data_IF_686375280449
#
_entry.id   IF_686375280449
#
_cell.length_a   1.000
_cell.length_b   1.000
_cell.length_c   1.000
_cell.angle_alpha   90.00
_cell.angle_beta   90.00
_cell.angle_gamma   90.00
#
_symmetry.space_group_name_H-M   'P 1'
#
loop_
_entity.id
_entity.type
_entity.pdbx_description
1 polymer ?
#
# COMPACT_ATOMS: atom_id res chain seq x y z
N UNK A 1 2.77 -1.58 10.90
CA UNK A 1 2.27 -1.44 12.26
C UNK A 1 0.81 -2.60 12.58
N UNK A 2 1.51 -3.29 13.22
CA UNK A 2 0.17 -4.45 13.68
C UNK A 2 1.13 -5.58 15.15
N UNK A 3 -0.10 -6.57 15.54
CA UNK A 3 -0.08 -7.87 16.12
C UNK A 3 1.25 -8.85 15.41
N UNK A 4 2.31 -9.61 16.58
CA UNK A 4 2.79 -10.65 15.41
C UNK A 4 4.28 -10.19 15.53
N UNK A 5 4.95 -11.00 14.19
CA UNK A 5 6.11 -10.75 13.84
C UNK A 5 6.38 -9.48 13.25
N UNK A 6 7.41 -8.54 13.86
CA UNK A 6 7.96 -7.19 13.33
C UNK A 6 8.88 -7.09 12.38
N UNK A 7 9.07 -6.58 10.84
CA UNK A 7 9.98 -6.34 9.72
C UNK A 7 9.13 -5.73 8.69
N UNK A 8 8.41 -5.81 7.99
CA UNK A 8 7.42 -5.11 7.09
C UNK A 8 7.69 -3.85 6.82
N UNK A 9 7.73 -2.85 7.80
CA UNK A 9 8.29 -1.49 8.14
C UNK A 9 9.35 -1.19 7.31
N UNK A 10 10.59 -2.20 7.14
CA UNK A 10 11.88 -2.12 6.48
C UNK A 10 11.30 -2.13 4.78
N UNK A 11 10.53 -3.04 4.32
CA UNK A 11 9.87 -3.38 2.87
C UNK A 11 10.05 -2.27 1.80
N UNK A 12 9.63 -0.61 2.01
CA UNK A 12 9.47 0.08 1.48
C UNK A 12 11.43 0.69 0.74
N UNK A 13 12.22 0.52 2.02
CA UNK A 13 13.46 0.97 2.17
C UNK A 13 13.96 0.07 0.72
N UNK A 14 14.00 -1.04 1.33
CA UNK A 14 14.04 -2.31 0.67
C UNK A 14 14.20 -2.62 -0.80
N UNK A 15 13.10 -2.81 -1.18
CA UNK A 15 12.37 -2.12 -2.29
C UNK A 15 13.25 -0.80 -3.28
N UNK A 16 13.24 0.54 -2.25
CA UNK A 16 14.49 1.34 -3.31
C UNK A 16 16.33 1.14 -3.57
N UNK A 17 16.37 0.42 -2.25
CA UNK A 17 18.08 -0.18 -2.48
C UNK A 17 18.04 -1.29 -3.63
N UNK A 18 16.80 -1.98 -4.06
CA UNK A 18 16.77 -3.08 -4.76
C UNK A 18 16.62 -2.41 -6.40
N UNK A 19 16.08 -1.04 -6.35
CA UNK A 19 15.85 -0.80 -7.92
C UNK A 19 17.31 -0.12 -8.32
N UNK A 20 17.97 0.50 -7.58
CA UNK A 20 19.02 0.53 -8.46
C UNK A 20 19.97 -0.01 -9.12
N UNK A 21 19.68 -1.93 -9.52
CA UNK A 21 20.30 -2.71 -10.34
C UNK A 21 19.90 -2.57 -11.45
N UNK A 22 21.03 -2.40 -12.84
CA UNK A 22 20.93 -2.50 -13.96
C UNK A 22 19.55 -1.56 -14.95
N UNK A 23 19.25 -0.06 -14.43
CA UNK A 23 18.61 0.60 -15.11
C UNK A 23 16.95 0.00 -15.03
N UNK A 24 16.54 -0.92 -14.15
CA UNK A 24 15.14 -1.57 -14.18
C UNK A 24 14.40 -1.03 -14.49
N UNK A 25 13.43 -1.48 -15.51
CA UNK A 25 12.25 -1.00 -16.24
C UNK A 25 12.27 -0.47 -17.64
N UNK A 26 14.22 0.04 -18.13
CA UNK A 26 14.04 0.31 -19.16
C UNK A 26 14.30 -0.92 -20.45
N UNK A 27 14.46 -1.73 -20.34
CA UNK A 27 14.44 -2.83 -21.10
C UNK A 27 12.98 -3.69 -21.41
N UNK A 28 12.73 -4.42 -21.64
CA UNK A 28 11.17 -4.84 -22.38
C UNK A 28 11.58 -6.27 -20.84
N UNK A 29 10.57 -6.53 -20.03
CA UNK A 29 10.80 -7.87 -19.61
C UNK A 29 10.06 -8.90 -20.27
N UNK A 30 11.15 -9.81 -19.97
CA UNK A 30 10.99 -10.88 -20.94
C UNK A 30 9.45 -11.68 -21.65
N UNK A 31 8.67 -11.71 -20.12
CA UNK A 31 7.66 -12.11 -20.18
C UNK A 31 6.35 -11.80 -20.64
N UNK A 32 6.62 -10.28 -20.37
CA UNK A 32 4.90 -9.44 -20.98
C UNK A 32 5.58 -8.49 -22.33
N UNK A 33 6.93 -8.47 -22.51
CA UNK A 33 7.30 -7.44 -23.75
C UNK A 33 7.41 -6.08 -23.27
N UNK A 34 6.99 -5.66 -22.54
CA UNK A 34 7.01 -4.41 -21.89
C UNK A 34 7.96 -3.47 -21.05
N UNK A 35 8.49 -2.58 -21.66
CA UNK A 35 9.72 -1.57 -20.72
C UNK A 35 9.10 -0.50 -20.01
N UNK A 36 8.53 -0.88 -18.82
CA UNK A 36 7.89 0.20 -18.22
C UNK A 36 7.55 1.54 -18.11
N UNK A 37 9.13 2.41 -18.10
CA UNK A 37 9.61 3.21 -18.16
C UNK A 37 9.41 4.22 -19.89
N UNK A 38 9.22 3.51 -20.28
CA UNK A 38 8.77 3.72 -21.66
C UNK A 38 7.07 3.69 -21.68
N UNK A 39 6.06 3.58 -21.10
CA UNK A 39 5.17 3.10 -21.48
C UNK A 39 4.43 4.44 -20.38
N UNK A 40 5.01 4.36 -19.21
CA UNK A 40 4.58 5.41 -18.02
C UNK A 40 5.49 6.09 -17.61
N UNK A 41 4.18 7.38 -16.59
CA UNK A 41 5.65 8.70 -15.88
C UNK A 41 4.80 7.84 -14.71
N UNK A 42 6.31 7.68 -13.67
CA UNK A 42 6.53 7.06 -12.59
C UNK A 42 6.58 7.89 -11.58
N UNK A 43 6.42 8.35 -10.88
CA UNK A 43 7.12 9.33 -9.45
C UNK A 43 6.86 8.61 -7.94
N UNK A 44 8.18 8.63 -7.27
CA UNK A 44 8.42 8.14 -5.84
C UNK A 44 8.13 9.32 -4.85
N UNK A 45 6.55 9.20 -4.62
CA UNK A 45 5.84 10.28 -3.48
C UNK A 45 6.75 10.08 -2.30
N UNK A 46 7.89 9.68 -1.70
CA UNK A 46 8.58 9.14 -0.39
C UNK A 46 7.41 8.22 0.50
N UNK A 47 7.95 8.41 1.81
CA UNK A 47 6.58 7.12 2.81
C UNK A 47 5.95 7.85 3.15
N UNK A 48 4.64 7.55 3.55
CA UNK A 48 3.39 8.26 4.11
C UNK A 48 3.94 8.69 5.59
N UNK A 49 3.13 9.77 6.55
CA UNK A 49 3.64 9.26 8.24
C UNK A 49 3.26 8.23 8.55
N UNK A 50 3.73 8.13 9.50
CA UNK A 50 3.34 6.85 10.25
C UNK A 50 3.04 7.19 12.32
N UNK A 51 2.64 6.45 12.92
CA UNK A 51 3.03 7.00 13.73
C UNK A 51 3.01 5.51 14.87
N UNK A 52 4.57 5.46 15.08
CA UNK A 52 5.11 4.10 15.86
C UNK A 52 4.36 3.31 16.76
N UNK A 53 3.28 4.00 17.64
CA UNK A 53 2.94 3.68 18.58
C UNK A 53 1.34 3.29 18.54
N UNK A 54 0.99 4.12 17.46
CA UNK A 54 -0.49 3.61 17.43
C UNK A 54 -1.30 3.51 15.69
N UNK A 55 -1.11 1.97 15.56
CA UNK A 55 -2.09 1.89 14.37
C UNK A 55 -3.60 2.81 13.72
N UNK A 56 -3.80 3.08 14.83
CA UNK A 56 -5.22 3.70 14.96
C UNK A 56 -5.02 5.40 14.28
N UNK A 57 -4.03 5.83 14.63
CA UNK A 57 -3.39 7.63 14.57
C UNK A 57 -2.55 7.34 13.11
N UNK A 58 -2.06 6.40 12.32
CA UNK A 58 -1.52 6.19 11.17
C UNK A 58 -2.97 6.11 10.20
N UNK A 59 -4.22 5.86 10.62
CA UNK A 59 -4.58 5.25 9.33
C UNK A 59 -4.97 7.09 8.71
N UNK A 60 -5.44 8.13 9.70
CA UNK A 60 -5.95 8.72 9.07
C UNK A 60 -4.46 9.37 7.68
N UNK A 61 -3.81 10.17 8.24
CA UNK A 61 -2.55 10.60 7.19
C UNK A 61 -2.39 9.91 6.29
N UNK A 62 -2.39 8.23 6.13
CA UNK A 62 -2.15 7.54 5.51
C UNK A 62 -3.10 7.55 3.94
N UNK A 63 -4.82 7.66 4.85
CA UNK A 63 -5.62 7.68 4.12
C UNK A 63 -5.56 8.79 3.20
N UNK A 64 -5.30 10.27 4.18
CA UNK A 64 -5.21 11.93 2.94
C UNK A 64 -3.93 11.60 2.48
N UNK A 65 -3.05 10.93 2.08
CA UNK A 65 -1.94 10.96 1.43
C UNK A 65 -2.42 9.79 0.13
N UNK A 66 -3.46 9.36 0.35
CA UNK A 66 -3.72 8.23 -1.17
C UNK A 66 -5.12 8.68 -1.86
N UNK A 67 -5.54 9.61 -1.16
CA UNK A 67 -6.57 10.26 -1.92
C UNK A 67 -5.83 11.69 -2.28
N UNK A 68 -5.07 12.55 -1.77
CA UNK A 68 -4.16 13.41 -2.39
C UNK A 68 -3.73 12.93 -3.54
N UNK A 69 -3.28 11.66 -3.98
CA UNK A 69 -2.66 11.22 -4.97
C UNK A 69 -3.64 10.57 -5.99
N UNK A 70 -4.40 9.84 -5.49
CA UNK A 70 -5.81 9.42 -6.54
C UNK A 70 -6.84 10.57 -7.20
N UNK A 71 -6.84 11.95 -6.40
CA UNK A 71 -7.40 12.98 -6.62
C UNK A 71 -6.74 13.80 -7.78
N UNK A 72 -5.24 13.43 -8.04
CA UNK A 72 -4.92 14.05 -9.21
C UNK A 72 -5.04 13.17 -10.78
N UNK A 73 -5.60 12.06 -10.61
CA UNK A 73 -5.94 11.08 -11.66
C UNK A 73 -4.55 10.43 -12.39
N UNK A 74 -3.49 10.06 -10.53
CA UNK A 74 -2.50 8.85 -10.68
C UNK A 74 -3.11 7.90 -10.44
N UNK A 75 -2.23 6.65 -10.57
CA UNK A 75 -2.87 5.40 -10.11
C UNK A 75 -1.79 5.36 -8.55
N UNK A 76 -2.15 5.74 -6.84
CA UNK A 76 -1.55 5.06 -6.26
C UNK A 76 -1.11 3.77 -6.23
N UNK A 77 0.40 3.37 -6.06
CA UNK A 77 1.03 2.63 -5.80
C UNK A 77 1.51 2.11 -4.14
N UNK A 78 1.02 1.88 -3.51
CA UNK A 78 1.36 2.00 -2.17
C UNK A 78 2.19 0.41 -1.96
N UNK A 79 3.67 0.75 -1.81
CA UNK A 79 4.76 -0.06 -0.89
C UNK A 79 4.36 -0.48 0.29
N UNK A 80 3.81 -0.91 1.08
CA UNK A 80 3.33 -1.00 2.36
C UNK A 80 4.74 -1.21 3.52
N UNK A 81 3.77 -1.43 4.76
CA UNK A 81 4.22 -2.66 5.71
C UNK A 81 3.28 -3.88 5.80
N UNK A 82 2.74 -3.64 6.76
CA UNK A 82 2.02 -4.85 7.09
C UNK A 82 0.55 -4.26 6.30
N UNK A 83 -0.40 -5.68 6.41
CA UNK A 83 -1.91 -5.75 5.67
C UNK A 83 -2.71 -4.61 6.58
N UNK A 84 -1.84 -4.35 7.80
CA UNK A 84 -3.32 -2.55 8.56
C UNK A 84 -3.57 -1.54 7.34
N UNK A 85 -2.48 -1.11 6.44
CA UNK A 85 -2.51 -0.20 5.71
C UNK A 85 -3.54 -0.95 4.21
N UNK A 86 -4.32 -1.56 4.08
CA UNK A 86 -5.23 -1.59 3.06
C UNK A 86 -6.67 -0.77 3.18
N UNK A 87 -6.78 -0.81 4.67
CA UNK A 87 -8.28 -0.26 5.22
C UNK A 87 -7.86 1.44 4.84
N UNK A 88 -6.30 2.48 5.23
CA UNK A 88 -6.62 3.77 4.69
C UNK A 88 -6.46 3.84 2.84
N UNK A 89 -5.64 3.07 2.40
CA UNK A 89 -5.69 2.44 0.95
C UNK A 89 -6.77 3.03 0.09
N UNK A 90 -7.54 1.60 0.47
CA UNK A 90 -8.85 1.62 -0.46
C UNK A 90 -9.64 2.29 0.54
N UNK A 91 -9.36 2.96 1.38
CA UNK A 91 -10.32 4.21 1.81
C UNK A 91 -9.99 5.28 1.32
N UNK A 92 -8.69 5.81 1.12
CA UNK A 92 -8.20 6.92 0.35
C UNK A 92 -8.77 7.11 -1.48
N UNK A 93 -8.75 5.88 -1.84
CA UNK A 93 -9.08 5.59 -3.42
C UNK A 93 -10.61 6.09 -3.58
N UNK A 94 -11.56 5.30 -2.46
CA UNK A 94 -13.19 5.31 -2.67
C UNK A 94 -13.36 6.86 -1.68
N UNK A 95 -12.71 7.36 -1.31
CA UNK A 95 -12.82 8.92 -1.36
C UNK A 95 -12.80 9.46 -2.45
N UNK A 96 -12.41 9.37 -3.18
CA UNK A 96 -12.13 10.07 -4.84
C UNK A 96 -13.64 9.14 -5.90
N UNK A 97 -13.37 8.20 -5.90
CA UNK A 97 -14.41 7.50 -7.13
C UNK A 97 -15.82 7.00 -6.22
N UNK A 98 -16.20 7.19 -5.07
CA UNK A 98 -16.91 6.27 -4.50
C UNK A 98 -16.59 4.97 -3.96
N UNK A 99 -17.40 4.81 -3.23
CA UNK A 99 -17.57 2.84 -2.26
C UNK A 99 -18.04 2.22 -3.32
N UNK A 100 -19.04 2.67 -4.08
CA UNK A 100 -19.79 1.99 -5.10
C UNK A 100 -18.91 1.54 -6.51
N UNK A 101 -17.99 2.26 -6.53
CA UNK A 101 -17.65 2.10 -7.83
C UNK A 101 -15.57 1.75 -7.21
N UNK A 102 -15.56 1.32 -6.47
CA UNK A 102 -14.19 0.30 -6.13
C UNK A 102 -14.52 -0.96 -6.09
N UNK A 103 -14.04 -2.32 -6.87
CA UNK A 103 -13.60 -3.40 -5.98
C UNK A 103 -12.63 -3.65 -6.03
N UNK A 104 -12.29 -4.41 -4.66
CA UNK A 104 -11.04 -4.86 -4.15
C UNK A 104 -11.04 -6.26 -4.30
N UNK A 105 -9.63 -6.73 -5.18
CA UNK A 105 -9.50 -8.12 -5.99
C UNK A 105 -7.96 -8.25 -4.67
N UNK A 106 -8.39 -9.76 -3.77
CA UNK A 106 -7.49 -9.88 -2.55
C UNK A 106 -6.44 -10.86 -2.91
N UNK A 107 -5.20 -10.80 -2.52
CA UNK A 107 -5.05 -11.94 -2.84
C UNK A 107 -3.80 -12.47 -1.51
N UNK A 108 -4.42 -13.22 -0.94
CA UNK A 108 -3.44 -13.27 0.60
C UNK A 108 -3.65 -15.45 0.67
N UNK A 109 -2.68 -15.68 1.83
CA UNK A 109 -2.39 -16.68 2.43
C UNK A 109 -3.97 -16.68 3.38
N UNK A 110 -3.94 -15.80 4.04
CA UNK A 110 -5.00 -15.43 5.47
C UNK A 110 -5.56 -14.95 4.66
N UNK A 111 -7.65 -15.03 5.52
CA UNK A 111 -7.95 -14.28 5.02
C UNK A 111 -9.01 -13.13 5.51
N UNK A 112 -7.80 -12.52 6.65
CA UNK A 112 -7.64 -11.31 7.15
C UNK A 112 -9.24 -10.23 7.31
N UNK A 113 -10.50 -11.20 7.75
CA UNK A 113 -11.88 -10.58 7.90
C UNK A 113 -12.31 -10.76 9.36
N UNK A 114 -11.70 -11.29 10.33
CA UNK A 114 -11.90 -11.47 11.73
C UNK A 114 -12.70 -10.55 11.88
N UNK A 115 -13.68 -11.04 12.55
CA UNK A 115 -15.17 -10.50 13.04
C UNK A 115 -14.70 -9.92 14.89
N UNK A 116 -14.46 -10.00 15.66
CA UNK A 116 -14.09 -10.44 17.21
C UNK A 116 -12.73 -9.29 17.03
N UNK A 117 -12.42 -8.78 16.31
CA UNK A 117 -10.64 -8.17 16.34
C UNK A 117 -9.77 -9.22 16.50
N UNK A 118 -8.14 -8.78 16.26
CA UNK A 118 -7.00 -10.08 16.40
C UNK A 118 -6.38 -9.38 17.53
N UNK A 119 -6.27 -10.25 18.52
CA UNK A 119 -5.31 -9.64 20.04
C UNK A 119 -6.12 -9.02 20.31
N UNK A 120 -7.25 -8.28 20.27
CA UNK A 120 -8.41 -7.14 21.12
C UNK A 120 -8.18 -5.39 20.20
N UNK A 121 -7.32 -6.12 19.32
CA UNK A 121 -6.84 -4.70 18.46
C UNK A 121 -8.65 -4.76 16.92
N UNK A 122 -9.00 -3.53 17.01
CA UNK A 122 -10.08 -3.65 15.76
C UNK A 122 -9.21 -3.12 13.99
N UNK A 123 -8.30 -2.66 14.36
CA UNK A 123 -7.33 -2.47 13.69
C UNK A 123 -5.90 -3.25 13.63
N UNK A 124 -5.98 -4.52 12.77
CA UNK A 124 -4.24 -5.20 12.41
C UNK A 124 -4.29 -5.91 11.52
N UNK A 125 -3.08 -6.12 10.95
CA UNK A 125 -2.88 -7.05 9.66
C UNK A 125 -3.44 -8.14 9.64
N UNK A 126 -4.40 -8.23 10.10
CA UNK A 126 -5.57 -9.59 10.03
C UNK A 126 -6.89 -9.15 9.98
N UNK A 127 -7.00 -7.85 10.39
CA UNK A 127 -8.63 -7.27 9.85
C UNK A 127 -8.56 -5.90 9.66
N UNK A 128 -7.98 -5.67 8.71
CA UNK A 128 -7.37 -4.66 7.94
C UNK A 128 -8.69 -2.98 8.21
#
# INVERSE_FOLDING_TARGET
MGVGMRGAASGPKSLRESLGVLDGGSLPHMHVGVAWKRELRVVDYGNSPIDRLSVERSMPPVRKLVREIASTGAIPLVIGGDHSLEYPDVAGVADVYGKENVGVIHFDAHYDAAAEGYSGHLISHAQP
#
